data_IF_472327995896
#
_entry.id   IF_472327995896
#
_cell.length_a   1.000
_cell.length_b   1.000
_cell.length_c   1.000
_cell.angle_alpha   90.00
_cell.angle_beta   90.00
_cell.angle_gamma   90.00
#
_symmetry.space_group_name_H-M   'P 1'
#
loop_
_entity.id
_entity.type
_entity.pdbx_description
1 polymer ?
#
# COMPACT_ATOMS: atom_id res chain seq x y z
N UNK A 1 2.79 -12.19 10.44
CA UNK A 1 1.25 -11.72 9.67
C UNK A 1 1.75 -10.12 10.08
N UNK A 2 1.18 -9.53 9.02
CA UNK A 2 1.96 -8.09 8.70
C UNK A 2 0.73 -7.02 9.43
N UNK A 3 0.79 -6.04 10.26
CA UNK A 3 -0.31 -5.31 10.37
C UNK A 3 -0.71 -4.23 9.66
N UNK A 4 -1.74 -3.48 9.97
CA UNK A 4 -2.13 -2.30 8.91
C UNK A 4 -1.17 -1.77 9.38
N UNK A 5 -0.73 -0.56 7.93
CA UNK A 5 0.23 0.35 8.05
C UNK A 5 1.48 0.28 7.65
N UNK A 6 1.59 -1.20 7.46
CA UNK A 6 3.12 -2.02 7.10
C UNK A 6 3.23 -1.93 5.71
N UNK A 7 4.35 -1.38 5.16
CA UNK A 7 5.11 -1.24 3.56
C UNK A 7 5.28 -2.52 3.27
N UNK A 8 4.97 -2.77 2.22
CA UNK A 8 5.35 -4.50 1.91
C UNK A 8 5.69 -4.43 0.55
N UNK A 9 6.35 -4.78 -0.04
CA UNK A 9 6.95 -5.37 -1.49
C UNK A 9 5.98 -6.43 -1.85
N UNK A 10 5.10 -5.68 -3.00
CA UNK A 10 4.29 -7.46 -3.78
C UNK A 10 4.80 -7.33 -5.24
N UNK A 11 4.88 -8.34 -6.13
CA UNK A 11 4.75 -8.93 -7.68
C UNK A 11 3.17 -7.57 -7.88
N UNK A 12 3.84 -6.88 -9.45
CA UNK A 12 3.06 -6.27 -10.05
C UNK A 12 2.94 -6.68 -11.69
N UNK A 13 2.01 -6.30 -11.95
CA UNK A 13 0.68 -6.79 -11.83
C UNK A 13 0.82 -8.68 -11.33
N UNK A 14 0.07 -9.00 -10.32
CA UNK A 14 0.21 -10.43 -9.76
C UNK A 14 -0.26 -11.12 -10.67
N UNK A 15 -1.22 -10.64 -11.53
CA UNK A 15 -1.68 -11.97 -12.42
C UNK A 15 -0.71 -11.72 -14.08
N UNK A 16 0.73 -11.74 -14.13
CA UNK A 16 0.93 -11.12 -14.97
C UNK A 16 2.11 -12.62 -14.44
N UNK A 17 3.00 -13.48 -14.66
CA UNK A 17 3.69 -14.07 -14.67
C UNK A 17 5.25 -13.45 -15.19
N UNK A 18 5.09 -12.89 -16.44
CA UNK A 18 6.27 -12.48 -17.34
C UNK A 18 6.82 -11.10 -16.62
N UNK A 19 5.61 -9.69 -16.18
CA UNK A 19 6.35 -8.60 -15.67
C UNK A 19 6.92 -8.94 -14.25
N UNK A 20 8.24 -9.39 -13.72
CA UNK A 20 8.86 -8.88 -12.62
C UNK A 20 9.02 -7.82 -12.20
N UNK A 21 7.72 -6.90 -12.23
CA UNK A 21 7.86 -5.33 -11.69
C UNK A 21 7.28 -6.09 -10.25
N UNK A 22 8.38 -5.08 -9.13
CA UNK A 22 7.83 -5.59 -7.72
C UNK A 22 7.27 -3.99 -7.46
N UNK A 23 6.57 -4.16 -6.45
CA UNK A 23 5.83 -2.46 -6.32
C UNK A 23 5.54 -2.83 -4.68
N UNK A 24 5.44 -1.44 -3.94
CA UNK A 24 5.44 -1.27 -2.47
C UNK A 24 3.62 -0.91 -2.47
N UNK A 25 3.65 -1.30 -1.76
CA UNK A 25 1.98 -1.45 -0.81
C UNK A 25 1.87 -1.31 0.46
N UNK A 26 0.82 -0.59 0.89
CA UNK A 26 0.28 -0.63 2.06
C UNK A 26 -0.76 -1.55 2.14
N UNK A 27 -0.29 -1.93 3.39
CA UNK A 27 -1.68 -3.36 4.12
C UNK A 27 -2.34 -2.17 4.71
N UNK A 28 -3.80 -2.20 4.14
CA UNK A 28 -5.00 -1.45 4.90
C UNK A 28 -6.07 -2.36 5.82
N UNK A 29 -5.92 -3.93 5.74
CA UNK A 29 -6.68 -4.58 6.51
C UNK A 29 -5.71 -4.67 8.04
N UNK A 30 -7.01 -4.84 8.97
CA UNK A 30 -6.18 -4.77 10.17
C UNK A 30 -6.41 -6.09 11.18
N UNK A 31 -7.81 -7.11 10.22
CA UNK A 31 -8.17 -8.34 11.22
C UNK A 31 -7.55 -9.09 10.25
N UNK A 32 -7.44 -10.35 10.64
CA UNK A 32 -7.01 -11.61 9.96
C UNK A 32 -8.30 -11.69 8.71
N UNK A 33 -8.17 -12.12 7.62
CA UNK A 33 -8.95 -12.76 6.98
C UNK A 33 -8.42 -13.41 5.98
N UNK A 34 -8.49 -14.90 6.71
CA UNK A 34 -7.64 -16.27 6.44
C UNK A 34 -6.52 -15.68 5.84
N UNK A 35 -5.94 -16.39 4.84
CA UNK A 35 -4.37 -15.80 4.68
C UNK A 35 -4.10 -14.70 3.62
N UNK A 36 -5.16 -13.74 3.62
CA UNK A 36 -5.36 -12.91 2.88
C UNK A 36 -4.86 -11.69 3.21
N UNK A 37 -4.33 -10.52 2.74
CA UNK A 37 -4.19 -9.08 3.34
C UNK A 37 -4.70 -7.97 2.38
N UNK A 38 -5.28 -7.31 2.14
CA UNK A 38 -6.25 -6.00 1.94
C UNK A 38 -5.00 -5.07 1.67
N UNK A 39 -4.93 -4.44 0.40
CA UNK A 39 -3.54 -3.61 0.10
C UNK A 39 -3.98 -2.29 -0.53
N UNK A 40 -3.00 -1.47 -0.43
CA UNK A 40 -3.21 -0.18 -1.57
C UNK A 40 -1.59 0.36 -1.79
N UNK A 41 -1.86 0.30 -3.60
CA UNK A 41 -0.45 0.62 -3.80
C UNK A 41 0.02 1.82 -3.50
N UNK A 42 1.66 1.71 -3.72
CA UNK A 42 2.22 3.52 -3.52
C UNK A 42 3.37 3.36 -5.16
N UNK A 43 2.95 4.67 -5.66
CA UNK A 43 3.29 5.12 -5.98
C UNK A 43 4.36 6.96 -6.35
N UNK A 44 5.98 6.73 -6.78
CA UNK A 44 6.65 7.34 -6.90
C UNK A 44 6.15 8.47 -8.23
N UNK A 45 5.53 8.31 -8.76
CA UNK A 45 5.15 8.97 -10.40
C UNK A 45 4.65 9.91 -9.97
N UNK A 46 5.71 11.32 -10.15
CA UNK A 46 5.03 12.77 -9.70
C UNK A 46 3.50 13.29 -10.46
N UNK A 47 3.74 12.71 -11.45
CA UNK A 47 2.91 13.29 -12.90
C UNK A 47 1.51 12.37 -12.69
N UNK A 48 1.26 11.34 -12.24
CA UNK A 48 -0.22 10.61 -12.26
C UNK A 48 -0.85 11.45 -11.06
N UNK A 49 -2.43 12.04 -12.18
CA UNK A 49 -3.11 12.61 -11.28
C UNK A 49 -4.64 11.86 -10.82
N UNK A 50 -4.10 11.03 -9.82
CA UNK A 50 -5.10 10.42 -9.37
C UNK A 50 -5.75 10.91 -8.00
N UNK A 51 -7.06 10.79 -7.92
CA UNK A 51 -7.85 10.94 -6.85
C UNK A 51 -7.47 10.08 -5.62
N UNK A 52 -7.76 10.47 -4.15
CA UNK A 52 -7.38 9.89 -3.16
C UNK A 52 -6.23 9.23 -3.34
N UNK A 53 -4.95 10.35 -3.19
CA UNK A 53 -3.93 10.35 -2.83
C UNK A 53 -3.45 10.66 -1.65
N UNK A 54 -2.50 10.23 -1.36
CA UNK A 54 -2.12 10.26 0.02
C UNK A 54 -0.66 10.49 -0.06
N UNK A 55 0.22 11.48 0.64
CA UNK A 55 1.71 11.51 0.20
C UNK A 55 2.61 11.13 1.48
N UNK A 56 3.43 9.98 1.26
CA UNK A 56 4.03 9.68 2.23
C UNK A 56 5.55 10.10 1.96
N UNK A 57 6.37 11.09 3.19
CA UNK A 57 7.66 11.47 2.89
C UNK A 57 8.44 10.44 3.91
N UNK A 58 9.58 9.95 2.66
CA UNK A 58 10.47 9.01 3.23
C UNK A 58 10.97 9.47 4.77
N UNK A 59 10.98 8.50 5.63
CA UNK A 59 11.29 8.15 6.90
C UNK A 59 12.06 7.07 7.60
N UNK A 60 12.85 7.34 8.52
CA UNK A 60 13.56 6.02 9.00
C UNK A 60 12.62 4.57 9.30
N UNK A 61 11.37 4.68 9.54
CA UNK A 61 10.60 3.57 9.90
C UNK A 61 9.50 3.32 8.94
N UNK A 62 9.81 3.90 7.36
CA UNK A 62 8.60 3.39 6.50
C UNK A 62 9.37 2.86 5.11
N UNK A 63 10.51 2.98 5.58
CA UNK A 63 11.73 2.29 4.17
C UNK A 63 11.47 2.93 3.26
N UNK A 64 10.47 3.75 3.02
CA UNK A 64 10.76 4.55 1.22
C UNK A 64 11.95 5.11 1.04
N UNK A 65 12.77 5.14 -0.08
CA UNK A 65 13.42 6.18 -0.43
C UNK A 65 13.36 7.57 -0.81
N UNK A 66 12.46 7.36 -1.49
CA UNK A 66 11.56 8.94 -2.55
C UNK A 66 10.39 8.83 -2.03
N UNK A 67 10.48 10.70 -1.83
CA UNK A 67 8.58 10.63 -1.77
C UNK A 67 7.48 9.89 -2.62
N UNK A 68 6.75 9.79 -2.45
CA UNK A 68 5.51 8.28 -2.64
C UNK A 68 4.52 8.73 -2.15
N UNK A 69 3.43 8.32 -2.96
CA UNK A 69 2.00 8.64 -2.80
C UNK A 69 0.95 7.39 -2.78
N UNK A 70 0.34 6.89 -1.84
CA UNK A 70 -0.82 5.54 -1.68
C UNK A 70 -1.43 6.47 -2.44
N UNK A 71 -2.35 5.35 -3.59
CA UNK A 71 -3.20 5.27 -4.37
C UNK A 71 -4.54 4.83 -3.70
N UNK A 72 -5.45 5.22 -2.92
CA UNK A 72 -6.10 4.51 -1.94
C UNK A 72 -7.28 4.20 -2.51
N UNK A 73 -7.94 4.14 -3.78
CA UNK A 73 -8.47 3.59 -4.74
C UNK A 73 -7.97 2.86 -5.99
N UNK A 74 -6.58 2.07 -5.42
CA UNK A 74 -6.11 1.14 -6.01
C UNK A 74 -5.88 0.01 -4.81
N UNK A 75 -7.09 -0.94 -4.85
CA UNK A 75 -7.19 -1.86 -3.69
C UNK A 75 -7.09 -2.90 -4.08
N UNK A 76 -6.17 -4.14 -3.79
CA UNK A 76 -6.24 -5.51 -3.65
C UNK A 76 -6.17 -6.43 -2.76
N UNK A 77 -6.87 -7.32 -2.80
CA UNK A 77 -6.70 -8.93 -1.84
C UNK A 77 -5.91 -9.26 -2.65
N UNK A 78 -4.64 -9.67 -1.42
CA UNK A 78 -3.53 -10.49 -2.00
C UNK A 78 -3.17 -11.80 -1.09
N UNK A 79 -2.93 -13.09 -1.43
CA UNK A 79 -2.44 -13.76 -0.66
C UNK A 79 -0.98 -13.66 0.12
N UNK A 80 -1.11 -13.63 1.43
CA UNK A 80 0.12 -13.36 2.04
C UNK A 80 1.26 -13.69 1.65
N UNK A 81 0.87 -15.28 1.36
CA UNK A 81 2.78 -15.76 0.71
C UNK A 81 2.79 -14.79 -0.76
N UNK A 82 2.80 -14.17 -1.45
CA UNK A 82 3.07 -13.59 -2.22
C UNK A 82 3.95 -12.38 -1.94
N UNK A 83 3.80 -11.72 -1.00
CA UNK A 83 4.86 -10.85 -0.70
C UNK A 83 6.60 -11.01 0.03
N UNK A 84 7.12 -9.78 -0.81
CA UNK A 84 8.56 -10.21 -1.44
C UNK A 84 9.36 -10.24 0.19
N UNK A 85 8.80 -9.01 0.89
CA UNK A 85 9.35 -8.42 1.87
C UNK A 85 8.85 -6.91 2.60
N UNK A 86 9.12 -6.83 3.28
CA UNK A 86 8.07 -6.08 4.31
C UNK A 86 9.79 -4.85 4.29
N UNK A 87 9.12 -3.32 4.15
CA UNK A 87 10.13 -2.13 4.36
C UNK A 87 9.85 -1.44 5.30
N UNK A 88 8.80 -1.51 6.11
CA UNK A 88 8.43 -0.76 7.30
C UNK A 88 6.98 -0.50 7.45
N UNK A 89 6.83 0.86 8.46
CA UNK A 89 5.54 0.88 8.79
C UNK A 89 5.23 2.26 8.61
N UNK A 90 4.38 3.23 7.98
CA UNK A 90 4.13 4.15 8.06
C UNK A 90 3.59 5.03 9.75
N UNK A 91 2.98 6.26 9.43
CA UNK A 91 2.96 7.10 10.69
C UNK A 91 1.67 6.77 10.56
N UNK A 92 1.24 7.22 12.29
CA UNK A 92 -0.48 7.21 12.26
C UNK A 92 -0.95 8.16 11.76
N UNK A 93 -0.21 9.36 11.24
CA UNK A 93 -0.77 10.54 10.74
C UNK A 93 -1.43 9.98 9.43
N UNK A 94 0.02 9.19 8.84
CA UNK A 94 -0.46 8.55 6.84
C UNK A 94 -1.67 7.65 7.46
N UNK A 95 -1.46 6.70 7.98
CA UNK A 95 -2.92 5.49 8.09
C UNK A 95 -3.93 6.57 8.77
N UNK A 96 -4.05 7.44 9.38
CA UNK A 96 -5.37 8.23 9.40
C UNK A 96 -6.07 9.11 8.02
N UNK A 97 -4.81 9.27 7.35
CA UNK A 97 -5.23 9.96 6.06
C UNK A 97 -5.58 8.86 5.25
N UNK A 98 -5.11 7.45 5.18
CA UNK A 98 -5.52 6.78 4.30
C UNK A 98 -7.04 6.24 4.84
N UNK A 99 -7.44 6.30 5.92
CA UNK A 99 -8.40 5.85 6.50
C UNK A 99 -9.33 7.07 6.01
N UNK A 100 -9.33 8.20 6.20
CA UNK A 100 -9.91 9.01 5.67
C UNK A 100 -10.38 8.60 3.73
N UNK A 101 -9.22 8.69 3.43
CA UNK A 101 -9.54 8.60 1.67
C UNK A 101 -10.09 7.09 1.40
N UNK A 102 -10.01 6.09 2.05
CA UNK A 102 -10.58 4.66 1.79
C UNK A 102 -12.13 5.74 1.84
N UNK A 103 -12.48 6.02 3.41
CA UNK A 103 -14.00 6.07 3.31
C UNK A 103 -14.62 7.10 2.56
N UNK A 104 -14.01 8.00 1.56
CA UNK A 104 -14.09 8.95 0.61
C UNK A 104 -14.70 7.77 -0.93
N UNK A 105 -13.77 6.81 -1.04
CA UNK A 105 -13.44 6.15 -1.90
C UNK A 105 -15.18 5.20 -2.05
N UNK A 106 -15.36 4.90 -0.84
CA UNK A 106 -16.37 3.76 -0.76
C UNK A 106 -17.63 4.15 -0.23
N UNK A 107 -17.55 5.44 0.14
CA UNK A 107 -18.89 6.65 0.47
C UNK A 107 -19.79 6.02 1.66
N UNK A 108 -18.28 5.61 2.54
CA UNK A 108 -18.56 5.34 4.19
C UNK A 108 -18.23 6.30 5.01
#
# INVERSE_FOLDING_TARGET
>A
MYKKGTVVLVPFPFTDLTGNKVRPAIIISENKIGNDIVVVFITSQTKLKEKHQVTITPNPHNGLKISSRALCAKIATLETKIVLGELGVVSDSVKQKIDTELRAVFGI
#
